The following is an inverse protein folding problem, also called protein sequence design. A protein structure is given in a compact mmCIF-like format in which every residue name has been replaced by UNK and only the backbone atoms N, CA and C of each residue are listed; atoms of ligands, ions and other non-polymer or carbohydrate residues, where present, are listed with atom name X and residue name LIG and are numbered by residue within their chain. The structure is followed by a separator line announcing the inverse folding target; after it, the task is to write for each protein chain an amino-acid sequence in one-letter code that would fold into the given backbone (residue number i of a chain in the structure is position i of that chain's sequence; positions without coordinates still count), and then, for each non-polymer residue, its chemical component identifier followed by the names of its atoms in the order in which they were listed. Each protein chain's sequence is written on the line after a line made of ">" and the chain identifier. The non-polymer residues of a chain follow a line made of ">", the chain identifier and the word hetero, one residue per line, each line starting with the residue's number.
data_IF_677898182412
#
_entry.id   IF_677898182412
#
_cell.length_a   1.000
_cell.length_b   1.000
_cell.length_c   1.000
_cell.angle_alpha   90.00
_cell.angle_beta   90.00
_cell.angle_gamma   90.00
#
_symmetry.space_group_name_H-M   'P 1'
#
loop_
_entity.id
_entity.type
_entity.pdbx_description
1 polymer ?
#
# COMPACT_ATOMS: atom_id res chain seq x y z
N UNK A 1 0.46 1.99 -2.48
CA UNK A 1 0.27 1.69 -1.22
C UNK A 1 0.52 3.77 -1.07
N UNK A 2 -0.29 4.53 -0.18
CA UNK A 2 0.31 6.00 -0.41
C UNK A 2 1.33 5.94 1.11
N UNK A 3 1.45 4.88 1.59
CA UNK A 3 2.20 5.66 3.44
C UNK A 3 3.41 6.09 3.15
N UNK A 4 4.15 5.45 2.68
CA UNK A 4 5.83 5.30 2.41
C UNK A 4 5.95 6.82 1.76
N UNK A 5 5.34 7.10 0.98
CA UNK A 5 5.74 8.54 0.23
C UNK A 5 4.87 9.82 1.31
N UNK A 6 3.53 9.52 1.87
CA UNK A 6 3.02 10.53 2.61
C UNK A 6 4.16 10.72 3.79
N UNK A 7 4.60 9.37 4.43
CA UNK A 7 5.60 9.80 5.28
C UNK A 7 7.08 10.71 5.49
N UNK A 8 7.35 9.98 3.60
CA UNK A 8 8.83 11.02 3.32
C UNK A 8 8.52 12.12 3.29
N UNK A 9 7.08 12.43 2.44
CA UNK A 9 6.62 14.31 2.19
C UNK A 9 6.81 14.87 3.80
N UNK A 10 6.25 14.23 4.86
CA UNK A 10 5.84 14.65 6.16
C UNK A 10 7.37 14.93 6.82
N UNK A 11 8.34 13.91 6.78
CA UNK A 11 9.74 14.26 7.32
C UNK A 11 10.03 14.86 5.91
N UNK A 12 10.56 14.93 4.97
CA UNK A 12 11.00 16.45 4.12
C UNK A 12 10.56 17.69 4.68
N UNK A 13 9.10 17.82 5.01
CA UNK A 13 8.75 18.61 5.75
C UNK A 13 9.35 19.23 7.33
N UNK A 14 9.25 18.37 7.69
CA UNK A 14 10.13 18.22 9.51
C UNK A 14 11.45 18.73 9.59
N UNK A 15 12.37 18.27 8.79
CA UNK A 15 13.62 18.28 8.32
C UNK A 15 14.05 19.99 7.49
N UNK A 16 12.73 20.21 7.25
CA UNK A 16 13.36 21.34 5.95
C UNK A 16 14.30 22.72 6.20
N UNK A 17 14.22 22.71 7.32
CA UNK A 17 15.05 23.85 8.02
C UNK A 17 16.49 23.00 9.06
N UNK A 18 16.38 22.26 9.04
CA UNK A 18 17.47 21.33 9.51
C UNK A 18 18.88 20.73 8.29
N UNK A 19 19.56 21.10 8.72
CA UNK A 19 20.94 20.54 7.65
C UNK A 19 21.74 19.35 8.65
N UNK A 20 22.00 18.52 7.27
CA UNK A 20 22.05 16.86 7.46
C UNK A 20 23.42 16.83 7.79
N UNK A 21 24.34 15.82 8.01
CA UNK A 21 25.98 16.17 8.09
C UNK A 21 26.64 16.30 7.33
N UNK A 22 26.04 16.19 6.14
CA UNK A 22 26.99 17.17 5.01
C UNK A 22 26.67 18.35 4.66
N UNK A 23 26.06 18.70 5.30
CA UNK A 23 25.78 20.43 5.20
C UNK A 23 24.47 21.24 4.60
N UNK A 24 23.93 19.98 4.29
CA UNK A 24 22.94 20.31 3.18
C UNK A 24 21.39 19.73 4.04
N UNK A 25 20.37 20.68 3.58
CA UNK A 25 19.09 20.20 3.39
C UNK A 25 18.82 18.76 3.44
N UNK A 26 17.68 18.33 3.25
CA UNK A 26 16.73 16.72 3.19
C UNK A 26 16.75 16.86 1.84
N UNK A 27 16.29 18.07 1.52
CA UNK A 27 15.46 18.71 0.05
C UNK A 27 16.55 19.01 -0.90
N UNK A 28 16.65 18.89 -1.82
CA UNK A 28 17.30 19.67 -3.26
C UNK A 28 17.67 18.84 -4.01
N UNK A 29 18.48 19.17 -4.66
CA UNK A 29 18.93 18.91 -6.11
C UNK A 29 19.71 17.68 -5.66
N UNK A 30 20.08 16.63 -6.07
CA UNK A 30 20.90 15.17 -5.12
C UNK A 30 20.43 14.46 -4.08
N UNK A 31 19.33 15.23 -3.48
CA UNK A 31 18.89 15.12 -2.53
C UNK A 31 17.55 14.17 -2.68
N UNK A 32 16.37 14.36 -1.51
CA UNK A 32 15.21 13.72 -1.61
C UNK A 32 14.09 14.65 -2.24
N UNK A 33 14.29 14.62 -3.48
CA UNK A 33 12.62 14.65 -4.23
C UNK A 33 11.99 14.47 -4.08
N UNK A 34 10.77 15.10 -5.04
CA UNK A 34 9.27 14.38 -4.91
C UNK A 34 9.23 13.26 -5.60
N UNK A 35 9.87 13.54 -7.33
CA UNK A 35 10.46 12.28 -7.84
C UNK A 35 10.84 10.98 -7.43
N UNK A 36 11.65 11.25 -6.24
CA UNK A 36 12.62 10.18 -5.87
C UNK A 36 11.57 9.40 -4.76
N UNK A 37 10.75 10.49 -3.96
CA UNK A 37 9.91 9.50 -3.28
C UNK A 37 8.95 8.87 -4.41
N UNK A 38 8.38 9.29 -4.87
CA UNK A 38 7.57 8.57 -5.90
C UNK A 38 8.10 7.20 -6.73
N UNK A 39 9.23 7.26 -6.40
CA UNK A 39 10.36 6.21 -6.91
C UNK A 39 10.37 4.83 -6.02
N UNK A 40 10.33 5.58 -5.41
CA UNK A 40 10.64 4.92 -3.66
C UNK A 40 9.11 4.18 -3.03
N UNK A 41 8.15 5.12 -3.33
CA UNK A 41 6.53 4.23 -3.06
C UNK A 41 5.98 3.56 -4.34
N UNK A 42 6.95 3.39 -5.44
CA UNK A 42 6.47 2.89 -6.33
C UNK A 42 7.17 1.17 -6.31
N UNK A 43 8.20 1.18 -6.02
CA UNK A 43 8.65 0.19 -5.40
C UNK A 43 8.05 -0.36 -4.44
N UNK A 44 8.02 0.18 -3.52
CA UNK A 44 7.58 -0.05 -2.15
C UNK A 44 6.18 -0.98 -2.86
N UNK A 45 5.73 -0.11 -3.09
CA UNK A 45 4.07 -0.76 -3.64
C UNK A 45 4.44 -1.90 -4.38
N UNK A 46 4.79 -2.38 -5.21
CA UNK A 46 5.50 -3.53 -6.25
C UNK A 46 5.72 -4.19 -5.07
N UNK A 47 6.59 -4.72 -4.56
CA UNK A 47 7.24 -5.59 -3.71
C UNK A 47 5.97 -6.01 -2.43
N UNK A 48 5.35 -5.08 -2.02
CA UNK A 48 4.19 -5.49 -1.03
C UNK A 48 3.13 -6.18 -1.74
N UNK A 49 2.40 -5.86 -3.15
CA UNK A 49 1.91 -6.90 -3.99
C UNK A 49 1.94 -8.12 -4.44
N UNK A 50 3.63 -8.35 -4.44
CA UNK A 50 3.93 -9.72 -4.72
C UNK A 50 4.10 -10.48 -3.66
N UNK A 51 4.08 -10.08 -2.42
CA UNK A 51 4.16 -10.50 -1.25
C UNK A 51 2.81 -10.66 -0.43
N UNK A 52 1.77 -10.87 -0.34
CA UNK A 52 0.82 -10.49 0.19
C UNK A 52 0.55 -11.61 1.15
N UNK A 53 1.21 -13.22 1.40
CA UNK A 53 0.64 -13.63 1.53
C UNK A 53 2.04 -14.23 2.40
N UNK A 54 2.80 -13.21 2.41
CA UNK A 54 4.06 -13.45 3.58
C UNK A 54 4.68 -12.49 3.95
N UNK A 55 4.70 -12.18 5.20
CA UNK A 55 5.20 -11.10 6.28
C UNK A 55 6.59 -11.05 6.18
N UNK A 56 7.42 -12.23 6.20
CA UNK A 56 8.69 -12.31 5.88
C UNK A 56 9.02 -11.97 4.42
N UNK A 57 8.31 -12.36 3.78
CA UNK A 57 9.01 -12.53 2.21
C UNK A 57 8.84 -10.69 1.94
N UNK A 58 7.76 -9.92 2.23
CA UNK A 58 7.27 -8.48 1.96
C UNK A 58 8.39 -8.14 2.51
N UNK A 59 8.75 -8.18 3.56
CA UNK A 59 9.86 -7.63 4.87
C UNK A 59 11.00 -7.60 3.93
N UNK A 60 11.42 -8.53 3.55
CA UNK A 60 12.95 -9.41 2.59
C UNK A 60 12.99 -8.27 2.02
N UNK A 61 11.60 -7.99 0.53
CA UNK A 61 11.65 -7.25 -0.65
C UNK A 61 11.86 -5.82 -0.36
N UNK A 62 11.40 -5.43 0.90
CA UNK A 62 11.26 -3.78 1.82
C UNK A 62 12.78 -3.57 1.99
N UNK A 63 13.42 -4.58 2.71
CA UNK A 63 14.78 -4.29 2.66
C UNK A 63 16.04 -4.36 1.60
N UNK A 64 15.31 -4.99 0.85
CA UNK A 64 16.24 -4.72 -0.85
C UNK A 64 16.13 -3.50 -0.99
N UNK A 65 14.56 -2.53 -1.24
CA UNK A 65 14.66 -1.56 -1.69
C UNK A 65 15.44 -0.50 -0.94
N UNK A 66 15.99 -0.90 0.71
CA UNK A 66 16.71 0.19 1.52
C UNK A 66 18.51 0.28 1.48
N UNK A 67 18.29 -1.39 1.21
CA UNK A 67 19.83 -1.91 0.96
C UNK A 67 20.02 -1.30 -0.41
N UNK A 68 19.06 -1.19 -1.50
CA UNK A 68 20.05 -0.66 -2.97
C UNK A 68 19.90 0.83 -2.88
N UNK A 69 19.12 1.24 -1.34
CA UNK A 69 19.37 2.97 -1.37
C UNK A 69 20.35 3.54 -0.52
N UNK A 70 21.19 2.63 0.51
CA UNK A 70 22.62 2.59 1.21
C UNK A 70 23.72 2.39 0.18
N UNK A 71 23.47 1.53 -0.59
CA UNK A 71 24.80 0.51 -1.55
C UNK A 71 25.37 1.88 -2.37
N UNK A 72 26.62 2.13 -2.71
CA UNK A 72 27.34 2.82 -3.35
C UNK A 72 28.60 1.70 -3.86
N UNK A 73 29.57 2.37 -4.77
CA UNK A 73 30.74 1.38 -5.51
C UNK A 73 31.62 1.19 -4.02
N UNK A 74 31.96 1.84 -3.05
CA UNK A 74 32.86 1.27 -1.78
C UNK A 74 32.12 0.44 -1.33
N UNK A 75 31.02 0.30 -0.96
CA UNK A 75 30.38 -0.27 0.12
C UNK A 75 28.52 -1.29 -0.74
N UNK A 76 29.01 -2.27 -1.70
CA UNK A 76 27.78 -2.27 -2.18
C UNK A 76 27.00 -3.40 -1.44
N UNK A 77 25.67 -3.16 -0.84
CA UNK A 77 24.70 -3.68 -0.15
C UNK A 77 23.78 -4.82 -1.14
N UNK A 78 24.24 -5.35 -1.93
CA UNK A 78 22.91 -6.27 -2.90
C UNK A 78 23.00 -7.84 -1.94
N UNK A 79 23.14 -7.73 -0.87
CA UNK A 79 23.30 -9.69 -0.44
C UNK A 79 21.74 -10.12 -0.41
N UNK A 80 20.68 -9.22 -0.19
CA UNK A 80 19.43 -9.75 -0.51
C UNK A 80 18.70 -9.82 -1.71
N UNK A 81 19.65 -9.68 -2.80
CA UNK A 81 19.12 -9.73 -3.91
C UNK A 81 19.16 -11.25 -4.90
N UNK A 82 18.49 -11.38 -5.30
CA UNK A 82 18.46 -13.38 -6.23
C UNK A 82 20.58 -13.28 -7.06
N UNK A 83 20.66 -14.27 -6.86
CA UNK A 83 21.99 -14.06 -6.99
C UNK A 83 21.75 -14.73 -8.96
N UNK A 84 22.79 -14.59 -9.53
CA UNK A 84 22.58 -15.52 -11.31
C UNK A 84 22.74 -14.15 -11.71
N UNK A 85 22.45 -14.17 -13.50
CA UNK A 85 22.69 -13.38 -14.33
C UNK A 85 21.33 -13.33 -14.94
N UNK A 86 20.02 -14.10 -14.12
CA UNK A 86 18.75 -13.75 -14.32
C UNK A 86 18.54 -12.74 -12.99
N UNK A 87 19.36 -12.50 -12.16
CA UNK A 87 18.81 -11.13 -10.96
C UNK A 87 18.33 -9.91 -11.80
N UNK A 88 17.31 -9.56 -11.46
CA UNK A 88 17.10 -7.78 -11.41
C UNK A 88 17.54 -6.94 -11.11
N UNK A 89 19.17 -7.50 -10.17
CA UNK A 89 20.41 -6.75 -9.28
C UNK A 89 21.46 -6.34 -10.59
N UNK A 90 20.94 -5.17 -11.48
CA UNK A 90 22.63 -5.33 -12.05
C UNK A 90 23.94 -5.41 -11.44
N UNK A 91 24.09 -5.96 -10.21
CA UNK A 91 25.01 -5.51 -9.78
C UNK A 91 25.47 -6.95 -9.41
N UNK A 92 24.43 -8.07 -8.76
CA UNK A 92 24.04 -9.01 -8.80
C UNK A 92 24.20 -10.22 -10.03
N UNK A 93 23.71 -9.10 -11.41
CA UNK A 93 23.99 -9.85 -12.97
C UNK A 93 25.66 -9.74 -13.04
N UNK A 94 26.17 -8.83 -12.95
CA UNK A 94 27.80 -8.39 -13.55
C UNK A 94 28.58 -8.96 -12.30
N UNK A 95 28.31 -9.51 -11.12
CA UNK A 95 29.41 -10.56 -10.55
C UNK A 95 29.08 -11.71 -11.00
N UNK A 96 27.99 -12.54 -11.25
CA UNK A 96 28.01 -13.71 -12.26
C UNK A 96 28.44 -13.54 -13.36
N UNK A 97 28.30 -12.81 -14.27
CA UNK A 97 29.06 -12.71 -15.64
C UNK A 97 30.41 -12.17 -15.63
N UNK A 98 30.85 -11.54 -14.78
CA UNK A 98 32.12 -11.03 -14.20
C UNK A 98 32.58 -9.89 -14.94
N UNK A 99 31.61 -8.95 -15.09
CA UNK A 99 31.22 -7.89 -15.89
C UNK A 99 31.19 -6.20 -15.29
N UNK A 100 32.33 -5.65 -15.10
CA UNK A 100 32.28 -4.20 -14.50
C UNK A 100 30.33 -3.62 -14.05
N UNK A 101 30.66 -3.49 -13.07
CA UNK A 101 29.25 -2.79 -12.18
C UNK A 101 29.45 -1.49 -11.86
N UNK A 102 29.08 -0.03 -11.90
CA UNK A 102 29.12 1.02 -12.32
C UNK A 102 27.31 1.31 -11.25
N UNK A 103 27.54 2.23 -9.35
CA UNK A 103 26.19 2.59 -9.36
C UNK A 103 25.57 3.78 -9.99
N UNK A 104 24.72 3.67 -10.42
CA UNK A 104 24.39 4.75 -10.92
C UNK A 104 23.47 5.54 -9.94
N UNK A 105 23.63 5.68 -9.32
CA UNK A 105 22.45 6.55 -8.40
C UNK A 105 22.94 6.17 -6.82
N UNK A 106 24.16 6.60 -6.39
CA UNK A 106 24.67 7.07 -5.13
C UNK A 106 23.62 8.24 -4.36
N UNK A 107 23.36 7.95 -3.50
CA UNK A 107 22.75 8.91 -2.41
C UNK A 107 23.67 9.58 -1.41
N UNK A 108 23.79 10.87 -0.87
CA UNK A 108 24.55 10.69 -0.29
C UNK A 108 24.09 10.05 1.05
N UNK A 109 25.34 9.58 1.82
CA UNK A 109 24.29 8.52 3.39
C UNK A 109 23.73 9.30 4.04
N UNK A 110 24.27 10.27 4.56
CA UNK A 110 23.33 11.51 5.68
C UNK A 110 21.64 11.26 4.75
N UNK A 111 21.28 11.37 3.72
CA UNK A 111 19.83 11.06 3.40
C UNK A 111 19.34 10.34 3.65
N UNK A 112 19.93 8.92 3.63
CA UNK A 112 19.41 7.81 3.63
C UNK A 112 19.61 7.09 4.77
N UNK A 113 20.34 7.33 6.19
CA UNK A 113 20.47 7.83 7.42
C UNK A 113 19.03 8.44 7.70
N UNK A 114 18.74 9.62 7.33
CA UNK A 114 17.71 10.68 7.76
C UNK A 114 16.16 9.97 7.51
N UNK A 115 16.32 8.95 6.29
CA UNK A 115 15.17 8.17 5.82
C UNK A 115 14.60 6.79 6.96
N UNK A 116 15.86 7.06 7.36
CA UNK A 116 15.90 5.08 8.21
C UNK A 116 14.92 4.89 8.89
N UNK A 117 14.86 6.01 9.59
CA UNK A 117 13.47 5.73 10.42
C UNK A 117 11.94 5.55 9.69
N UNK A 118 12.00 6.75 8.56
CA UNK A 118 10.70 6.05 7.82
C UNK A 118 10.25 4.59 7.73
N UNK A 119 11.84 4.26 6.83
CA UNK A 119 11.62 2.81 6.59
C UNK A 119 11.66 1.88 7.86
N UNK A 120 12.25 2.04 8.90
CA UNK A 120 11.93 1.27 10.30
C UNK A 120 10.28 1.20 10.22
N UNK A 121 9.77 2.36 10.74
CA UNK A 121 8.51 2.74 11.16
C UNK A 121 7.41 1.57 9.92
N UNK A 122 7.89 1.59 8.63
CA UNK A 122 7.07 1.25 7.22
C UNK A 122 7.78 -0.41 7.52
N UNK A 123 8.80 -1.04 7.75
CA UNK A 123 9.01 -2.84 7.76
C UNK A 123 8.13 -3.11 8.90
N UNK A 124 7.81 -2.46 10.28
CA UNK A 124 7.24 -3.02 11.27
C UNK A 124 6.50 -4.04 11.15
N UNK A 125 6.98 -5.38 11.89
CA UNK A 125 6.25 -6.39 11.22
C UNK A 125 4.45 -6.26 11.31
N UNK A 126 3.93 -5.87 12.81
CA UNK A 126 2.98 -5.77 13.47
C UNK A 126 2.09 -4.95 12.42
N UNK A 127 2.77 -3.84 11.33
CA UNK A 127 2.28 -3.38 10.64
C UNK A 127 1.85 -4.01 8.76
N UNK A 128 2.87 -5.00 9.14
CA UNK A 128 3.29 -5.83 7.48
C UNK A 128 1.73 -7.11 7.67
N UNK A 129 1.73 -7.50 8.95
CA UNK A 129 0.95 -8.55 9.29
C UNK A 129 -0.68 -7.80 8.77
N UNK A 130 -1.15 -6.78 9.56
CA UNK A 130 -2.62 -6.05 9.09
C UNK A 130 -2.18 -6.01 7.56
N UNK A 131 -1.65 -6.12 6.76
CA UNK A 131 -1.32 -5.86 5.43
C UNK A 131 -1.11 -6.84 4.59
N UNK A 132 -1.25 -8.31 5.15
CA UNK A 132 -1.40 -9.65 4.73
C UNK A 132 -2.88 -9.75 4.03
N UNK A 133 -2.85 -10.49 2.98
CA UNK A 133 -4.48 -10.81 2.18
C UNK A 133 -4.90 -9.10 1.21
N UNK A 134 -4.20 -8.29 1.33
CA UNK A 134 -4.44 -7.03 0.86
C UNK A 134 -5.79 -6.22 1.26
N UNK A 135 -6.15 -6.64 2.45
CA UNK A 135 -7.48 -6.19 2.72
C UNK A 135 -7.84 -4.33 2.73
N UNK A 136 -8.56 -4.29 2.22
CA UNK A 136 -8.81 -2.56 2.40
C UNK A 136 -8.69 -2.07 3.64
N UNK A 137 -7.74 -1.08 3.93
CA UNK A 137 -8.03 -0.19 5.16
C UNK A 137 -8.43 0.48 5.59
N UNK A 138 -9.87 0.56 4.57
CA UNK A 138 -11.08 1.42 4.99
C UNK A 138 -12.48 0.67 4.20
N UNK A 139 -13.18 -0.30 4.96
CA UNK A 139 -13.96 -1.53 4.37
C UNK A 139 -15.10 0.11 4.02
N UNK A 140 -15.12 1.32 5.14
CA UNK A 140 -16.47 1.91 4.82
C UNK A 140 -16.25 2.75 3.38
N UNK A 141 -14.81 3.16 2.81
CA UNK A 141 -14.45 3.93 1.54
C UNK A 141 -15.21 2.61 0.22
N UNK A 142 -15.19 1.52 0.24
CA UNK A 142 -15.11 0.65 -0.76
C UNK A 142 -16.93 0.73 -0.19
N UNK A 143 -17.88 0.34 0.47
CA UNK A 143 -19.09 -0.01 0.85
C UNK A 143 -19.77 1.96 0.23
N UNK A 144 -18.89 3.31 0.62
CA UNK A 144 -19.16 4.17 -0.11
C UNK A 144 -19.62 4.33 -1.19
N UNK A 145 -18.15 3.87 -1.98
CA UNK A 145 -18.35 4.03 -3.13
C UNK A 145 -19.30 3.40 -4.03
N UNK A 146 -19.41 2.17 -3.62
CA UNK A 146 -20.80 1.16 -3.90
C UNK A 146 -21.85 1.93 -4.20
N UNK A 147 -22.21 2.43 -2.79
CA UNK A 147 -23.28 3.31 -2.42
C UNK A 147 -23.34 4.50 -3.66
N UNK A 148 -22.24 5.11 -3.50
CA UNK A 148 -22.07 6.25 -4.55
C UNK A 148 -22.69 6.20 -5.89
N UNK A 149 -22.09 5.15 -6.59
CA UNK A 149 -22.20 4.51 -7.64
C UNK A 149 -23.95 4.14 -8.30
N UNK A 150 -24.49 3.54 -7.09
CA UNK A 150 -25.74 3.15 -7.16
C UNK A 150 -26.82 4.53 -6.98
N UNK A 151 -26.17 5.59 -5.91
CA UNK A 151 -26.75 6.85 -5.95
C UNK A 151 -26.50 8.07 -6.46
N UNK A 152 -26.43 8.77 -7.78
CA UNK A 152 -26.27 9.50 -8.39
C UNK A 152 -26.19 11.20 -8.17
N UNK A 153 -25.28 11.46 -7.31
CA UNK A 153 -25.19 12.75 -6.69
C UNK A 153 -26.27 14.06 -7.21
N UNK A 154 -27.00 13.59 -8.74
CA UNK A 154 -27.18 14.56 -9.34
C UNK A 154 -28.57 14.76 -9.05
N UNK A 155 -29.21 14.40 -8.02
CA UNK A 155 -30.79 14.85 -7.07
C UNK A 155 -30.21 14.46 -6.00
N UNK A 156 -30.61 15.93 -4.75
CA UNK A 156 -30.63 16.25 -3.56
C UNK A 156 -31.48 14.97 -2.96
N UNK A 157 -31.23 14.32 -2.68
CA UNK A 157 -31.72 12.62 -2.24
C UNK A 157 -31.99 13.29 -0.75
N UNK A 158 -33.59 12.96 -0.59
CA UNK A 158 -34.00 12.95 0.59
C UNK A 158 -33.76 11.48 1.43
N UNK A 159 -32.94 11.56 2.93
CA UNK A 159 -32.53 10.33 3.55
C UNK A 159 -32.87 9.31 3.36
N UNK A 160 -34.48 8.98 2.57
CA UNK A 160 -35.11 7.79 2.34
C UNK A 160 -34.41 7.04 1.07
N UNK A 161 -33.90 7.86 -0.21
CA UNK A 161 -33.20 7.45 -1.21
C UNK A 161 -31.96 6.77 -0.90
N UNK A 162 -30.85 7.50 0.37
CA UNK A 162 -29.99 6.58 1.39
C UNK A 162 -29.87 5.61 1.49
N UNK A 163 -31.15 5.34 2.38
CA UNK A 163 -31.50 4.38 3.66
C UNK A 163 -31.94 3.05 2.14
N UNK A 164 -32.61 3.51 1.35
CA UNK A 164 -32.69 2.47 0.38
C UNK A 164 -31.74 1.70 -0.35
N UNK A 165 -30.74 2.67 -0.89
CA UNK A 165 -29.39 2.30 -1.49
C UNK A 165 -28.47 1.34 -0.30
N UNK A 166 -28.54 1.68 1.32
CA UNK A 166 -28.24 0.57 2.01
C UNK A 166 -28.55 -0.56 1.98
N UNK A 167 -30.02 -0.69 2.17
CA UNK A 167 -31.23 -1.91 1.92
C UNK A 167 -30.57 -2.18 1.20
N UNK A 168 -30.75 -2.13 -0.51
CA UNK A 168 -30.27 -2.61 -1.86
C UNK A 168 -28.81 -3.32 -1.83
N UNK A 169 -28.19 -2.34 -1.20
CA UNK A 169 -26.56 -3.28 -1.05
C UNK A 169 -26.42 -4.10 0.11
N UNK A 170 -26.89 -4.32 1.15
CA UNK A 170 -27.08 -5.20 2.10
C UNK A 170 -27.71 -6.05 1.47
N UNK A 171 -28.76 -6.57 1.08
CA UNK A 171 -30.10 -7.35 0.20
C UNK A 171 -28.76 -8.09 -0.80
N UNK A 172 -28.38 -7.29 -1.91
CA UNK A 172 -27.46 -7.43 -2.71
C UNK A 172 -25.94 -8.48 -2.36
N UNK A 173 -25.54 -8.06 -1.26
CA UNK A 173 -24.88 -8.61 -0.14
C UNK A 173 -25.33 -10.19 0.37
N UNK A 174 -26.63 -10.29 0.36
CA UNK A 174 -27.19 -11.71 0.94
C UNK A 174 -27.32 -12.68 0.08
N UNK A 175 -27.58 -12.15 -0.85
CA UNK A 175 -28.13 -13.51 -2.64
C UNK A 175 -26.82 -13.64 -3.33
N UNK A 176 -26.49 -14.86 -3.57
CA UNK A 176 -25.53 -15.29 -4.39
C UNK A 176 -25.76 -14.98 -5.64
N UNK A 177 -25.38 -13.47 -6.07
CA UNK A 177 -25.34 -12.93 -7.35
C UNK A 177 -23.97 -12.89 -7.74
N UNK A 178 -23.44 -13.58 -8.67
CA UNK A 178 -22.26 -14.30 -9.58
C UNK A 178 -22.99 -12.70 -10.90
N UNK A 179 -21.97 -11.70 -10.20
CA UNK A 179 -21.92 -10.41 -11.26
C UNK A 179 -20.85 -10.94 -11.73
N UNK A 180 -21.14 -10.94 -13.23
CA UNK A 180 -20.52 -11.17 -14.52
C UNK A 180 -19.48 -9.97 -14.84
N UNK A 181 -19.27 -8.93 -14.27
CA UNK A 181 -18.63 -7.82 -14.57
C UNK A 181 -17.34 -7.55 -13.44
N UNK A 182 -17.57 -8.36 -12.71
CA UNK A 182 -16.31 -8.66 -11.69
C UNK A 182 -15.12 -10.03 -12.38
N UNK A 183 -14.53 -9.48 -13.76
CA UNK A 183 -12.99 -10.61 -14.11
C UNK A 183 -12.19 -9.57 -13.61
N UNK A 184 -11.96 -8.31 -13.13
CA UNK A 184 -11.36 -7.60 -12.56
C UNK A 184 -10.53 -7.45 -11.15
N UNK A 185 -11.00 -8.27 -10.15
CA UNK A 185 -10.53 -8.56 -9.09
C UNK A 185 -10.87 -9.57 -8.68
N UNK A 186 -9.91 -10.73 -8.53
CA UNK A 186 -9.91 -12.07 -8.07
C UNK A 186 -10.18 -12.32 -6.93
N UNK A 187 -10.98 -11.87 -6.19
CA UNK A 187 -10.99 -12.35 -4.30
C UNK A 187 -12.61 -12.76 -4.50
N UNK A 188 -12.75 -14.26 -4.29
CA UNK A 188 -13.92 -14.67 -3.30
C UNK A 188 -13.96 -14.34 -2.26
N UNK A 189 -14.85 -13.27 -1.75
CA UNK A 189 -14.98 -13.35 -0.40
C UNK A 189 -16.29 -14.17 -0.02
N UNK A 190 -15.79 -15.37 1.27
CA UNK A 190 -16.48 -15.92 1.94
C UNK A 190 -16.81 -15.11 3.58
N UNK A 191 -17.66 -14.50 3.66
CA UNK A 191 -18.37 -14.01 5.17
C UNK A 191 -19.29 -15.21 5.59
N UNK A 192 -18.30 -15.73 6.58
CA UNK A 192 -19.87 -16.77 7.26
C UNK A 192 -20.59 -15.85 8.15
N UNK A 193 -21.93 -16.52 8.04
CA UNK A 193 -23.27 -15.57 8.64
C UNK A 193 -22.77 -15.65 10.34
N UNK A 194 -23.49 -14.68 10.76
CA UNK A 194 -24.44 -14.89 11.96
C UNK A 194 -24.74 -13.26 12.30
N UNK A 195 -26.09 -12.57 12.20
CA UNK A 195 -26.76 -12.47 13.27
C UNK A 195 -28.63 -12.93 13.17
N UNK A 196 -29.37 -13.82 13.71
CA UNK A 196 -30.69 -13.87 13.64
C UNK A 196 -31.31 -13.11 13.70
N UNK A 197 -30.97 -12.37 14.70
CA UNK A 197 -31.93 -11.78 15.85
C UNK A 197 -32.71 -10.01 14.92
N UNK A 198 -31.63 -9.92 13.69
CA UNK A 198 -32.52 -8.69 12.96
C UNK A 198 -33.84 -9.05 12.22
N UNK A 199 -33.57 -10.26 11.62
CA UNK A 199 -35.01 -10.48 11.04
C UNK A 199 -36.33 -11.02 11.46
N UNK A 200 -36.06 -10.85 13.15
CA UNK A 200 -37.22 -10.74 13.76
C UNK A 200 -37.92 -9.53 14.07
N UNK A 201 -36.92 -8.64 14.08
CA UNK A 201 -37.70 -7.39 14.39
C UNK A 201 -38.43 -6.59 13.01
N UNK A 202 -38.31 -7.28 12.07
CA UNK A 202 -39.00 -6.96 10.77
C UNK A 202 -40.19 -7.27 10.35
N UNK A 203 -40.88 -8.44 10.86
CA UNK A 203 -42.02 -8.83 10.92
C UNK A 203 -42.73 -8.11 11.87
N UNK A 204 -42.37 -7.79 12.75
CA UNK A 204 -43.51 -6.41 13.38
C UNK A 204 -44.04 -5.72 12.83
N UNK A 205 -43.10 -4.71 11.73
CA UNK A 205 -43.42 -3.78 11.35
C UNK A 205 -44.08 -3.48 10.47
N UNK A 206 -44.35 -4.57 9.45
CA UNK A 206 -45.21 -4.91 8.67
C UNK A 206 -46.70 -5.15 9.06
N UNK A 207 -47.21 -5.35 10.10
CA UNK A 207 -48.45 -6.02 10.14
C UNK A 207 -49.31 -4.76 11.25
N UNK A 208 -48.95 -3.46 11.48
CA UNK A 208 -49.66 -2.39 11.62
C UNK A 208 -49.71 -1.20 10.63
N UNK A 209 -50.36 -1.71 9.17
CA UNK A 209 -50.82 -0.31 8.75
C UNK A 209 -52.03 -0.05 9.13
N UNK A 210 -51.90 1.56 9.08
CA UNK A 210 -52.88 2.32 9.20
C UNK A 210 -51.99 3.88 9.81
#
# INVERSE_FOLDING_TARGET
>A
MKRMGSKLRKLKEKMKEQLLSDGKCLSGKNHLTDSRIDKIQNYYGLDFRRNLNSVHAMLQDILVIFMHKLSNDENPQHGFCPIGEDSWSGFKKAEATGSAYKNKHNRPLAVVEAMSAVFKDLFHPNLLKKCVHANTQNPNKSVNNVIWSRVTKATFAQIKALTLGHILNSLSSSDEFYDSDCIRCGTKNTIKNHDSSLTSQMKSVCSTGL
#
